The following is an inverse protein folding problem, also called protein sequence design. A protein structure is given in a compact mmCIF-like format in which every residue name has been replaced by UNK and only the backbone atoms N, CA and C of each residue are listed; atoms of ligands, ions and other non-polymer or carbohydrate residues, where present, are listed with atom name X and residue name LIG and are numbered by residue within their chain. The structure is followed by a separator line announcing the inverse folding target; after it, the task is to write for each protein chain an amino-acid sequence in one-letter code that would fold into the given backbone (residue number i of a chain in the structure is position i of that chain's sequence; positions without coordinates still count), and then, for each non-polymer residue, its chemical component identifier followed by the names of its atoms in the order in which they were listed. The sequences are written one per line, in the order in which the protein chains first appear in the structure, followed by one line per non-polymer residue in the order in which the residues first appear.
data_IF_931724233484
#
_entry.id   IF_931724233484
#
_cell.length_a   1.000
_cell.length_b   1.000
_cell.length_c   1.000
_cell.angle_alpha   90.00
_cell.angle_beta   90.00
_cell.angle_gamma   90.00
#
_symmetry.space_group_name_H-M   'P 1'
#
loop_
_entity.id
_entity.type
_entity.pdbx_description
1 polymer ?
#
# COMPACT_ATOMS: atom_id res chain seq x y z
N UNK A 1 20.30 -2.63 6.97
CA UNK A 1 18.91 -3.13 8.37
C UNK A 1 19.45 -1.62 9.29
N UNK A 2 18.34 -1.04 9.90
CA UNK A 2 19.18 0.22 10.54
C UNK A 2 17.96 1.03 11.04
N UNK A 3 17.50 0.70 12.02
CA UNK A 3 16.56 1.91 12.68
C UNK A 3 16.72 3.04 13.16
N UNK A 4 16.46 3.99 12.78
CA UNK A 4 17.06 5.13 13.82
C UNK A 4 16.62 6.40 13.13
N UNK A 5 14.59 6.52 13.36
CA UNK A 5 14.32 7.89 13.72
C UNK A 5 12.82 7.32 13.89
N UNK A 6 12.37 8.03 15.16
CA UNK A 6 10.90 7.87 15.95
C UNK A 6 9.74 8.69 14.59
N UNK A 7 8.60 8.12 14.53
CA UNK A 7 8.00 8.43 13.98
C UNK A 7 6.48 7.17 14.83
N UNK A 8 5.24 8.39 15.17
CA UNK A 8 3.93 7.92 15.74
C UNK A 8 3.06 7.32 14.34
N UNK A 9 2.45 6.54 15.15
CA UNK A 9 1.25 6.13 14.39
C UNK A 9 0.64 4.59 14.25
N UNK A 10 -0.27 4.40 14.43
CA UNK A 10 -0.74 3.10 14.21
C UNK A 10 -2.42 2.50 14.44
N UNK A 11 -2.83 2.86 13.25
CA UNK A 11 -4.38 3.46 12.95
C UNK A 11 -5.17 1.84 13.61
N UNK A 12 -4.77 0.93 14.30
CA UNK A 12 -5.68 -0.55 14.42
C UNK A 12 -5.59 -0.72 15.69
N UNK A 13 -4.62 -0.44 16.23
CA UNK A 13 -5.06 -0.25 18.37
C UNK A 13 -5.21 1.36 18.51
N UNK A 14 -6.31 1.12 19.08
CA UNK A 14 -6.11 2.47 19.71
C UNK A 14 -4.88 3.23 20.98
N UNK A 15 -3.98 2.56 19.93
CA UNK A 15 -2.27 2.83 20.83
C UNK A 15 -1.35 3.49 20.07
N UNK A 16 -1.35 4.91 19.76
CA UNK A 16 0.02 5.18 19.17
C UNK A 16 1.04 5.03 20.31
N UNK A 17 2.00 3.93 19.60
CA UNK A 17 3.23 3.71 19.63
C UNK A 17 3.95 4.38 19.13
N UNK A 18 4.84 4.70 19.26
CA UNK A 18 6.18 5.26 18.54
C UNK A 18 7.04 4.32 17.95
N UNK A 19 7.33 4.15 17.06
CA UNK A 19 8.15 2.96 15.75
C UNK A 19 9.16 3.73 15.48
N UNK A 20 10.24 3.15 15.38
CA UNK A 20 11.22 3.60 14.54
C UNK A 20 11.14 3.30 13.10
N UNK A 21 11.67 4.30 12.34
CA UNK A 21 11.61 3.83 10.30
C UNK A 21 12.98 3.55 10.50
N UNK A 22 12.59 2.47 9.56
CA UNK A 22 13.71 1.68 8.95
C UNK A 22 13.76 1.34 7.44
N UNK A 23 14.30 1.14 7.16
CA UNK A 23 14.47 0.72 4.91
C UNK A 23 15.05 -0.96 5.22
N UNK A 24 14.39 -1.53 4.37
CA UNK A 24 14.69 -2.28 3.63
C UNK A 24 14.44 -2.76 1.97
N UNK A 25 14.71 -3.90 1.57
CA UNK A 25 14.49 -4.47 0.03
C UNK A 25 13.03 -4.75 0.06
N UNK A 26 11.92 -3.93 -0.83
CA UNK A 26 11.07 -4.43 -1.44
C UNK A 26 10.70 -5.26 -2.46
N UNK A 27 9.96 -6.19 -3.10
CA UNK A 27 10.08 -6.46 -3.95
C UNK A 27 8.56 -6.92 -4.75
N UNK A 28 7.90 -6.30 -5.97
CA UNK A 28 6.83 -6.82 -5.91
C UNK A 28 6.45 -7.28 -7.79
N UNK A 29 5.61 -7.47 -7.97
CA UNK A 29 5.40 -8.31 -9.49
C UNK A 29 4.78 -6.53 -10.46
N UNK A 30 5.95 -6.67 -11.35
CA UNK A 30 4.88 -5.27 -11.94
C UNK A 30 4.27 -6.12 -13.31
N UNK A 31 3.73 -5.32 -13.69
CA UNK A 31 2.68 -5.10 -14.43
C UNK A 31 2.60 -4.33 -15.82
N UNK A 32 1.96 -4.88 -16.64
CA UNK A 32 1.48 -4.06 -18.10
C UNK A 32 0.35 -3.56 -17.94
N UNK A 33 -0.82 -3.89 -16.70
CA UNK A 33 -2.00 -3.52 -17.10
C UNK A 33 -2.58 -4.78 -17.41
N UNK A 34 -2.82 -5.25 -17.81
CA UNK A 34 -2.84 -6.72 -18.18
C UNK A 34 -2.33 -8.14 -17.93
N UNK A 35 -1.13 -8.22 -17.32
CA UNK A 35 -0.82 -9.58 -17.16
C UNK A 35 0.53 -9.07 -16.07
N UNK A 36 0.95 -10.21 -14.93
CA UNK A 36 2.30 -9.80 -14.35
C UNK A 36 3.27 -9.99 -15.10
N UNK A 37 4.38 -9.06 -14.79
CA UNK A 37 5.87 -9.23 -15.51
C UNK A 37 6.28 -9.42 -14.49
N UNK A 38 7.72 -8.95 -14.93
CA UNK A 38 8.92 -9.09 -14.30
C UNK A 38 9.27 -8.80 -12.54
N UNK A 39 9.97 -9.30 -11.71
CA UNK A 39 10.13 -8.87 -10.48
C UNK A 39 10.52 -7.65 -10.92
N UNK A 40 9.78 -6.53 -10.02
CA UNK A 40 10.34 -4.92 -9.88
C UNK A 40 10.97 -4.69 -7.76
N UNK A 41 12.09 -4.21 -7.93
CA UNK A 41 12.86 -3.68 -6.65
C UNK A 41 12.87 -2.20 -6.08
N UNK A 42 12.22 -1.96 -5.01
CA UNK A 42 12.80 -0.54 -4.58
C UNK A 42 13.53 -1.05 -3.26
N UNK A 43 15.36 -0.72 -3.32
CA UNK A 43 16.06 -0.99 -2.55
C UNK A 43 15.99 -0.35 -1.10
N UNK A 44 15.13 1.18 -1.13
CA UNK A 44 15.40 1.65 0.19
C UNK A 44 13.93 2.14 0.48
N UNK A 45 12.99 0.67 0.47
CA UNK A 45 11.91 1.34 0.90
C UNK A 45 11.41 1.48 2.69
N UNK A 46 11.03 2.55 3.30
CA UNK A 46 11.17 2.88 4.24
C UNK A 46 9.74 2.40 4.92
N UNK A 47 10.03 1.82 5.90
CA UNK A 47 8.60 1.50 6.92
C UNK A 47 9.30 1.93 8.35
N UNK A 48 7.65 1.49 9.10
CA UNK A 48 7.91 1.55 10.70
C UNK A 48 7.91 0.31 10.96
N UNK A 49 9.13 0.31 12.24
CA UNK A 49 9.30 -1.09 13.01
C UNK A 49 7.92 -1.24 14.24
N UNK A 50 7.36 -1.84 14.48
CA UNK A 50 6.33 -2.30 15.38
C UNK A 50 6.70 -3.15 16.06
N UNK A 51 6.17 -3.29 17.81
CA UNK A 51 5.63 -4.01 18.82
C UNK A 51 4.98 -5.75 18.39
N UNK A 52 5.65 -6.50 18.19
CA UNK A 52 4.52 -7.89 18.45
C UNK A 52 2.73 -7.99 18.41
N UNK A 53 2.47 -7.11 19.78
CA UNK A 53 1.70 -6.61 20.23
C UNK A 53 0.46 -6.14 19.17
N UNK A 54 1.02 -4.56 18.50
CA UNK A 54 0.32 -4.36 17.16
C UNK A 54 -0.05 -5.36 16.15
N UNK A 55 0.08 -6.56 16.17
CA UNK A 55 -0.51 -7.33 14.90
C UNK A 55 -1.46 -8.27 15.71
N UNK A 56 -1.76 -8.33 17.03
CA UNK A 56 -2.69 -9.15 17.59
C UNK A 56 -4.22 -8.51 17.24
N UNK A 57 -4.76 -9.19 16.60
CA UNK A 57 -5.87 -8.64 15.73
C UNK A 57 -6.07 -8.57 14.12
N UNK A 58 -5.16 -8.61 13.66
CA UNK A 58 -4.99 -8.59 12.03
C UNK A 58 -5.36 -10.14 11.64
N UNK A 59 -5.60 -10.12 10.32
CA UNK A 59 -5.69 -11.55 9.99
C UNK A 59 -4.40 -12.46 9.93
N UNK A 60 -4.86 -13.82 10.73
CA UNK A 60 -3.95 -15.14 10.86
C UNK A 60 -2.39 -15.25 9.49
N UNK A 61 -1.31 -15.01 10.43
CA UNK A 61 -0.25 -14.78 9.50
C UNK A 61 0.52 -13.67 8.74
N UNK A 62 -0.50 -12.87 9.19
CA UNK A 62 -0.29 -10.95 8.89
C UNK A 62 1.25 -10.81 9.91
N UNK A 63 2.02 -10.08 9.45
CA UNK A 63 3.20 -9.60 10.52
C UNK A 63 3.62 -8.05 10.33
N UNK A 64 2.05 -7.07 9.86
CA UNK A 64 2.10 -6.44 9.86
C UNK A 64 0.66 -5.64 8.95
N UNK A 65 1.03 -4.57 8.72
CA UNK A 65 0.28 -3.14 7.53
C UNK A 65 0.49 -2.49 6.84
N UNK A 66 0.24 -2.75 5.50
CA UNK A 66 0.50 -1.67 3.87
C UNK A 66 -0.24 -0.17 3.97
N UNK A 67 0.46 0.96 4.30
CA UNK A 67 -0.21 1.89 4.39
C UNK A 67 0.15 2.11 3.06
N UNK A 68 -2.00 2.53 2.59
CA UNK A 68 -2.22 3.61 1.45
C UNK A 68 -2.83 4.69 1.55
N UNK A 69 -2.31 5.43 2.40
CA UNK A 69 -2.77 6.83 2.95
C UNK A 69 -1.83 8.13 2.38
N UNK A 70 -2.16 9.17 2.13
CA UNK A 70 -1.66 10.40 1.82
C UNK A 70 -0.53 10.78 2.23
N UNK A 71 0.46 10.09 2.26
CA UNK A 71 1.56 10.61 3.52
C UNK A 71 2.62 10.23 2.57
N UNK A 72 4.14 11.29 3.14
CA UNK A 72 5.17 10.58 2.07
C UNK A 72 5.80 8.94 2.16
N UNK A 73 5.57 8.69 3.58
CA UNK A 73 5.87 7.44 3.55
C UNK A 73 4.80 6.22 3.12
N UNK A 74 3.74 6.66 2.80
CA UNK A 74 3.29 5.35 2.25
C UNK A 74 3.35 4.52 0.97
N UNK A 75 3.32 3.99 0.70
CA UNK A 75 3.54 2.63 -0.57
C UNK A 75 3.03 3.26 -1.69
N UNK A 76 1.56 3.75 -2.17
CA UNK A 76 1.48 4.83 -3.06
C UNK A 76 2.84 5.98 -3.64
N UNK A 77 2.98 6.51 -2.50
CA UNK A 77 4.21 7.65 -2.54
C UNK A 77 5.34 7.38 -2.98
N UNK A 78 5.67 5.97 -2.09
CA UNK A 78 7.39 5.48 -2.29
C UNK A 78 7.38 4.83 -4.06
N UNK A 79 6.30 4.05 -4.06
CA UNK A 79 6.68 3.45 -5.32
C UNK A 79 6.44 4.38 -6.68
N UNK A 80 5.78 5.35 -6.29
CA UNK A 80 5.58 6.30 -7.33
C UNK A 80 6.96 6.68 -7.84
N UNK A 81 7.70 7.37 -6.90
CA UNK A 81 8.70 8.36 -6.35
C UNK A 81 9.59 6.93 -6.86
N UNK A 82 9.74 5.87 -6.64
CA UNK A 82 10.77 4.67 -6.96
C UNK A 82 10.90 4.11 -8.47
N UNK A 83 9.61 4.42 -9.25
CA UNK A 83 9.33 3.87 -10.55
C UNK A 83 8.97 4.73 -11.58
N UNK A 84 9.23 6.18 -10.86
CA UNK A 84 8.96 7.26 -12.05
C UNK A 84 7.82 7.41 -12.37
N UNK A 85 6.20 6.54 -11.63
CA UNK A 85 4.81 6.81 -12.45
C UNK A 85 4.01 7.72 -12.00
N UNK A 86 2.45 7.99 -12.37
CA UNK A 86 1.90 8.87 -11.25
C UNK A 86 1.41 8.31 -10.24
N UNK A 87 1.09 8.94 -8.99
CA UNK A 87 1.25 8.58 -7.65
C UNK A 87 -0.21 8.39 -8.04
N UNK A 88 -0.89 7.28 -8.11
CA UNK A 88 -2.15 6.78 -8.34
C UNK A 88 -2.18 5.41 -7.68
N UNK A 89 -3.40 4.89 -7.37
CA UNK A 89 -3.51 3.29 -6.95
C UNK A 89 -5.15 2.89 -7.29
N UNK A 90 -5.12 1.63 -7.64
CA UNK A 90 -6.70 0.96 -7.56
C UNK A 90 -6.73 0.01 -6.97
N UNK A 91 -7.48 -0.07 -6.45
CA UNK A 91 -8.18 -1.82 -5.10
C UNK A 91 -9.18 -2.34 -5.73
N UNK A 92 -9.30 -3.51 -6.58
CA UNK A 92 -10.08 -4.30 -6.69
C UNK A 92 -10.15 -5.40 -5.44
N UNK A 93 -11.24 -5.19 -4.70
CA UNK A 93 -11.45 -6.34 -3.59
C UNK A 93 -12.86 -7.32 -3.81
N UNK A 94 -12.12 -7.96 -3.50
CA UNK A 94 -12.93 -9.25 -4.26
C UNK A 94 -13.49 -9.99 -3.06
N UNK A 95 -15.33 -10.49 -2.71
CA UNK A 95 -15.99 -11.02 -1.92
C UNK A 95 -14.92 -12.34 -1.45
N UNK A 96 -15.53 -12.96 -0.14
CA UNK A 96 -14.78 -13.50 0.65
C UNK A 96 -15.22 -15.04 0.13
N UNK A 97 -16.00 -15.38 -0.38
CA UNK A 97 -16.91 -16.37 -1.29
C UNK A 97 -15.62 -16.78 -2.68
N UNK A 98 -15.04 -16.31 -3.13
CA UNK A 98 -14.13 -15.88 -4.50
C UNK A 98 -12.51 -16.62 -4.00
N UNK A 99 -12.67 -17.70 -4.85
CA UNK A 99 -10.91 -18.29 -4.69
C UNK A 99 -9.94 -17.11 -5.27
N UNK A 100 -10.72 -16.16 -5.94
CA UNK A 100 -9.67 -14.95 -6.77
C UNK A 100 -8.87 -14.34 -5.79
N UNK A 101 -7.09 -14.20 -6.47
CA UNK A 101 -6.51 -13.02 -5.24
C UNK A 101 -7.00 -11.97 -5.55
N UNK A 102 -7.50 -10.90 -4.34
CA UNK A 102 -7.32 -9.55 -4.03
C UNK A 102 -6.31 -8.71 -4.87
N UNK A 103 -6.00 -7.64 -5.91
CA UNK A 103 -5.30 -7.27 -6.79
C UNK A 103 -5.20 -5.41 -6.21
N UNK A 104 -4.07 -4.91 -6.15
CA UNK A 104 -3.87 -3.57 -5.72
C UNK A 104 -2.73 -3.53 -6.80
N UNK A 105 -3.02 -2.06 -7.99
CA UNK A 105 -2.24 -1.76 -8.76
C UNK A 105 -1.66 -0.18 -8.73
N UNK A 106 -0.37 -0.39 -8.36
CA UNK A 106 -0.06 0.94 -8.07
C UNK A 106 0.38 1.37 -9.73
N UNK A 107 0.56 3.05 -9.91
CA UNK A 107 0.68 3.70 -11.11
C UNK A 107 -0.17 3.77 -12.43
N UNK A 108 -0.24 3.51 -13.54
CA UNK A 108 -0.54 3.99 -14.47
C UNK A 108 -1.62 3.07 -15.19
N UNK A 109 -2.49 3.48 -15.90
CA UNK A 109 -3.83 2.61 -16.55
C UNK A 109 -3.07 1.87 -18.10
N UNK A 110 -3.37 0.96 -18.25
CA UNK A 110 -4.55 0.10 -18.27
C UNK A 110 -4.18 -0.79 -17.09
N UNK A 111 -5.74 -1.21 -16.33
CA UNK A 111 -6.11 -2.05 -15.76
C UNK A 111 -7.07 -3.11 -15.93
N UNK A 112 -6.43 -4.07 -16.30
CA UNK A 112 -7.24 -5.10 -17.68
C UNK A 112 -7.61 -6.73 -16.38
N UNK A 113 -8.70 -6.81 -16.07
CA UNK A 113 -9.09 -7.88 -15.64
C UNK A 113 -9.52 -9.18 -16.17
N UNK A 114 -9.23 -10.35 -16.01
CA UNK A 114 -9.54 -11.70 -16.31
C UNK A 114 -11.10 -11.75 -17.14
N UNK A 115 -11.42 -11.92 -17.69
CA UNK A 115 -11.05 -12.26 -19.23
C UNK A 115 -10.62 -11.48 -20.12
N UNK A 116 -10.67 -10.12 -19.46
CA UNK A 116 -10.01 -8.96 -20.55
C UNK A 116 -10.58 -7.75 -20.30
N UNK A 117 -11.77 -7.67 -19.20
CA UNK A 117 -12.22 -6.61 -18.85
C UNK A 117 -11.28 -5.61 -18.81
N UNK A 118 -11.32 -4.04 -19.05
CA UNK A 118 -10.77 -2.81 -19.36
C UNK A 118 -11.47 -2.39 -17.91
N UNK A 119 -11.48 -2.18 -16.59
CA UNK A 119 -11.83 -1.44 -15.48
C UNK A 119 -10.50 0.11 -15.49
N UNK A 120 -10.12 0.37 -15.81
CA UNK A 120 -9.18 2.02 -16.71
C UNK A 120 -9.73 3.18 -16.08
N UNK A 121 -10.92 3.05 -16.49
CA UNK A 121 -11.90 4.30 -16.59
C UNK A 121 -13.24 4.12 -15.55
N UNK A 122 -13.24 5.08 -14.48
CA UNK A 122 -13.87 4.69 -13.73
C UNK A 122 -15.00 4.99 -13.81
N UNK A 123 -16.45 4.50 -13.63
CA UNK A 123 -17.56 4.84 -14.10
C UNK A 123 -17.99 6.31 -13.01
N UNK A 124 -17.79 6.62 -12.05
CA UNK A 124 -17.81 7.67 -11.56
C UNK A 124 -17.09 8.49 -11.08
N UNK A 125 -16.47 9.70 -10.38
CA UNK A 125 -15.60 10.56 -9.93
C UNK A 125 -15.94 11.27 -8.83
N UNK A 126 -15.14 11.32 -8.35
CA UNK A 126 -15.61 12.35 -6.64
C UNK A 126 -13.98 13.06 -6.13
N UNK A 127 -14.22 14.02 -5.66
CA UNK A 127 -12.71 14.81 -5.43
C UNK A 127 -12.17 14.66 -4.10
N UNK A 128 -11.61 13.40 -3.90
CA UNK A 128 -10.62 13.09 -2.18
C UNK A 128 -10.43 14.53 -1.64
N UNK A 129 -10.98 14.71 -0.91
CA UNK A 129 -10.74 15.42 0.36
C UNK A 129 -9.81 15.28 1.70
N UNK A 130 -9.06 16.13 2.07
CA UNK A 130 -8.13 15.91 3.59
C UNK A 130 -8.78 16.53 4.25
N UNK A 131 -9.31 15.88 5.21
CA UNK A 131 -9.82 15.92 6.46
C UNK A 131 -8.38 17.34 7.54
N UNK A 132 -9.16 18.56 7.63
CA UNK A 132 -8.19 19.28 7.99
C UNK A 132 -7.73 19.51 9.50
N UNK A 133 -8.66 18.26 9.94
CA UNK A 133 -8.23 17.56 11.26
C UNK A 133 -7.47 16.39 11.15
N UNK A 134 -6.58 16.22 12.33
CA UNK A 134 -5.42 15.24 12.18
C UNK A 134 -6.51 13.66 12.65
N UNK A 135 -6.58 12.83 12.46
CA UNK A 135 -6.94 11.49 12.95
C UNK A 135 -6.08 10.66 13.00
N UNK A 136 -5.10 10.93 12.76
CA UNK A 136 -3.44 9.99 12.51
C UNK A 136 -2.97 10.30 14.24
N UNK A 137 -3.35 9.56 14.91
CA UNK A 137 -2.59 9.44 16.07
C UNK A 137 -0.93 9.29 16.12
#
# INVERSE_FOLDING_TARGET
PGCNSTCSGFPFTRLSMSGNLSDDVLVLRSTDGRSTRQLATVPHFVFMCAPSELVSGLAAGSRGMLGLGRTGVAAPTQLATAFRFTKKFVVCLLSSESSNPVVIFFGDSPYVLLPGVDVSEPVAYTKLRINPISTAG
#
